data_IF_673805771764
#
_entry.id   IF_673805771764
#
_cell.length_a   1.000
_cell.length_b   1.000
_cell.length_c   1.000
_cell.angle_alpha   90.00
_cell.angle_beta   90.00
_cell.angle_gamma   90.00
#
_symmetry.space_group_name_H-M   'P 1'
#
loop_
_entity.id
_entity.type
_entity.pdbx_description
1 polymer ?
#
# COMPACT_ATOMS: atom_id res chain seq x y z
N UNK A 1 6.26 7.04 -2.12
CA UNK A 1 5.03 5.80 -1.93
C UNK A 1 3.60 6.37 -1.59
N UNK A 2 2.62 6.15 -1.91
CA UNK A 2 1.53 7.00 -1.50
C UNK A 2 0.91 6.10 0.04
N UNK A 3 1.40 6.75 1.22
CA UNK A 3 0.36 5.73 2.66
C UNK A 3 -0.82 5.97 2.52
N UNK A 4 -1.68 6.89 2.29
CA UNK A 4 -2.94 6.87 2.25
C UNK A 4 -3.49 5.30 1.33
N UNK A 5 -3.19 4.88 0.62
CA UNK A 5 -2.98 3.46 -0.12
C UNK A 5 -3.68 2.30 1.49
N UNK A 6 -2.89 3.04 2.34
CA UNK A 6 -2.92 1.63 3.82
C UNK A 6 -4.58 2.07 4.26
N UNK A 7 -5.15 3.53 4.04
CA UNK A 7 -6.19 3.78 4.42
C UNK A 7 -7.41 3.00 4.31
N UNK A 8 -6.99 3.10 2.62
CA UNK A 8 -7.76 2.00 2.08
C UNK A 8 -8.22 0.66 2.04
N UNK A 9 -7.18 -0.71 2.82
CA UNK A 9 -7.66 -1.50 4.08
C UNK A 9 -8.99 -1.78 4.00
N UNK A 10 -9.89 -2.05 4.11
CA UNK A 10 -10.64 -2.05 5.24
C UNK A 10 -10.62 -3.34 6.40
N UNK A 11 -11.32 -2.79 7.53
CA UNK A 11 -10.91 -3.18 8.74
C UNK A 11 -11.93 -3.24 9.75
N UNK A 12 -12.53 -4.36 10.11
CA UNK A 12 -12.97 -4.00 11.51
C UNK A 12 -12.73 -3.61 12.89
N UNK A 13 -13.43 -3.60 13.52
CA UNK A 13 -13.04 -2.92 14.79
C UNK A 13 -13.37 -3.73 15.81
N UNK A 14 -12.25 -3.63 16.71
CA UNK A 14 -12.24 -4.71 18.34
C UNK A 14 -12.13 -4.35 19.34
N UNK A 15 -12.50 -4.78 20.41
CA UNK A 15 -12.17 -4.57 21.50
C UNK A 15 -11.35 -6.06 22.07
N UNK A 16 -10.24 -6.56 22.09
CA UNK A 16 -9.47 -7.05 22.59
C UNK A 16 -8.93 -7.42 24.26
N UNK A 17 -9.36 -7.96 24.76
CA UNK A 17 -9.11 -8.08 26.40
C UNK A 17 -8.20 -9.00 26.73
N UNK A 18 -7.26 -9.42 27.55
CA UNK A 18 -6.77 -10.18 28.32
C UNK A 18 -6.81 -10.14 29.62
N UNK A 19 -6.77 -11.16 30.06
CA UNK A 19 -6.60 -11.70 31.65
C UNK A 19 -5.03 -12.20 31.79
N UNK A 20 -4.46 -11.54 33.16
CA UNK A 20 -3.14 -11.92 33.56
C UNK A 20 -2.70 -12.27 34.63
N UNK A 21 -2.80 -12.74 36.13
CA UNK A 21 -3.06 -12.93 37.00
C UNK A 21 -4.05 -12.26 37.97
N UNK A 22 -4.99 -12.44 37.15
CA UNK A 22 -6.21 -11.91 37.84
C UNK A 22 -6.44 -10.11 37.69
N UNK A 23 -5.56 -9.75 36.68
CA UNK A 23 -5.98 -8.54 36.44
C UNK A 23 -5.93 -8.30 35.23
N UNK A 24 -7.82 -7.59 34.77
CA UNK A 24 -8.16 -7.99 33.14
C UNK A 24 -7.39 -6.19 32.75
N UNK A 25 -7.64 -6.29 31.33
CA UNK A 25 -7.24 -5.09 30.85
C UNK A 25 -7.43 -5.39 29.45
N UNK A 26 -7.84 -4.44 28.41
CA UNK A 26 -8.13 -4.28 26.95
C UNK A 26 -7.64 -2.92 25.96
N UNK A 27 -7.44 -3.49 24.64
CA UNK A 27 -7.31 -2.08 23.80
C UNK A 27 -8.45 -2.26 22.23
N UNK A 28 -8.19 -1.34 21.79
CA UNK A 28 -8.41 -1.41 20.39
C UNK A 28 -8.20 -2.02 19.43
N UNK A 29 -7.82 -2.57 18.58
CA UNK A 29 -7.50 -3.06 17.41
C UNK A 29 -8.23 -3.36 15.87
N UNK A 30 -7.61 -3.11 15.22
CA UNK A 30 -8.55 -3.20 13.79
C UNK A 30 -7.38 -4.22 12.93
N UNK A 31 -7.01 -5.26 13.66
CA UNK A 31 -6.10 -6.36 12.65
C UNK A 31 -6.70 -7.95 13.42
N UNK A 32 -8.00 -7.93 13.78
CA UNK A 32 -8.34 -8.95 13.31
C UNK A 32 -9.12 -9.88 12.12
N UNK A 33 -8.80 -10.68 12.27
CA UNK A 33 -9.60 -11.46 10.50
C UNK A 33 -9.48 -13.36 10.70
N UNK A 34 -10.35 -13.59 10.14
CA UNK A 34 -10.63 -15.25 9.98
C UNK A 34 -9.31 -15.65 9.01
N UNK A 35 -8.54 -17.12 9.54
CA UNK A 35 -8.00 -17.41 8.86
C UNK A 35 -7.82 -18.88 8.14
N UNK A 36 -8.85 -19.74 8.70
CA UNK A 36 -9.53 -20.75 8.34
C UNK A 36 -10.87 -20.91 9.31
N UNK A 37 -11.80 -21.90 8.09
CA UNK A 37 -12.81 -22.42 9.23
C UNK A 37 -13.18 -23.54 9.45
N UNK A 38 -11.97 -24.08 9.34
CA UNK A 38 -11.90 -25.81 10.07
C UNK A 38 -10.49 -26.43 10.41
N UNK A 39 -9.75 -25.92 11.35
CA UNK A 39 -10.50 -25.71 12.41
C UNK A 39 -10.91 -24.21 12.39
N UNK A 40 -11.79 -23.79 12.91
CA UNK A 40 -12.50 -22.27 13.14
C UNK A 40 -11.08 -21.26 13.54
N UNK A 41 -10.74 -20.58 13.21
CA UNK A 41 -9.15 -19.66 13.43
C UNK A 41 -9.05 -18.38 13.26
N UNK A 42 -8.60 -17.27 13.79
CA UNK A 42 -8.17 -15.66 13.74
C UNK A 42 -6.62 -15.71 13.80
N UNK A 43 -6.57 -14.40 13.24
CA UNK A 43 -5.35 -13.94 13.34
C UNK A 43 -5.58 -12.65 13.91
N UNK A 44 -4.55 -12.28 15.11
CA UNK A 44 -4.66 -10.78 15.81
C UNK A 44 -3.17 -10.53 15.28
N UNK A 45 -3.09 -9.10 14.97
CA UNK A 45 -1.62 -8.46 15.25
C UNK A 45 -1.95 -7.37 16.03
N UNK A 46 -0.92 -7.10 17.77
CA UNK A 46 -0.99 -6.33 17.97
C UNK A 46 0.50 -5.90 18.48
N UNK A 47 0.48 -4.13 18.81
CA UNK A 47 1.57 -3.01 18.82
C UNK A 47 2.35 -3.87 20.34
N UNK A 48 3.18 -4.00 20.38
CA UNK A 48 4.24 -4.49 21.63
C UNK A 48 4.25 -3.45 23.01
N UNK A 49 4.02 -2.47 22.44
CA UNK A 49 3.74 -1.01 23.45
C UNK A 49 2.21 -1.05 24.52
N UNK A 50 1.45 -1.86 23.48
CA UNK A 50 0.34 -1.91 24.31
C UNK A 50 0.09 -3.43 25.91
N UNK A 51 -0.35 -2.76 26.95
CA UNK A 51 0.31 -3.96 27.90
C UNK A 51 -0.95 -5.13 27.56
N UNK A 52 -2.21 -4.76 27.14
CA UNK A 52 -2.77 -6.22 26.56
C UNK A 52 -2.24 -7.07 25.91
N UNK A 53 -0.93 -6.82 24.88
CA UNK A 53 -0.03 -7.49 24.26
C UNK A 53 0.71 -8.75 24.77
N UNK A 54 1.05 -8.07 26.12
CA UNK A 54 1.65 -8.67 27.12
C UNK A 54 1.19 -9.80 28.23
N UNK A 55 0.07 -9.23 28.24
CA UNK A 55 -1.08 -10.55 28.57
C UNK A 55 -1.04 -11.57 27.51
N UNK A 56 -1.34 -11.27 26.65
CA UNK A 56 -1.71 -12.34 25.28
C UNK A 56 -0.28 -12.96 25.55
N UNK A 57 0.63 -12.46 25.19
CA UNK A 57 1.77 -13.16 25.00
C UNK A 57 2.26 -14.16 26.27
N UNK A 58 1.92 -13.53 27.26
CA UNK A 58 2.11 -14.96 28.68
C UNK A 58 1.10 -15.58 28.75
N UNK A 59 0.01 -15.45 28.28
CA UNK A 59 -0.93 -16.44 28.82
C UNK A 59 -1.64 -17.37 27.57
N UNK A 60 -1.72 -16.85 26.28
CA UNK A 60 -1.66 -17.47 25.13
C UNK A 60 -3.54 -17.38 25.00
N UNK A 61 -3.86 -16.19 25.73
CA UNK A 61 -5.84 -16.11 25.45
C UNK A 61 -6.01 -14.65 25.89
N UNK A 62 -7.25 -14.16 24.52
CA UNK A 62 -7.85 -13.61 24.63
C UNK A 62 -9.14 -13.21 23.93
N UNK A 63 -10.09 -12.39 24.46
CA UNK A 63 -11.24 -12.43 23.82
C UNK A 63 -11.71 -11.09 22.80
N UNK A 64 -12.22 -11.08 21.62
CA UNK A 64 -12.19 -9.98 20.88
C UNK A 64 -13.26 -9.63 20.54
N UNK A 65 -14.08 -8.42 21.46
CA UNK A 65 -15.63 -8.04 21.45
C UNK A 65 -15.75 -7.24 19.82
N UNK A 66 -16.37 -7.75 18.96
CA UNK A 66 -16.62 -7.19 17.92
C UNK A 66 -17.24 -5.56 18.07
N UNK A 67 -16.67 -4.57 17.78
CA UNK A 67 -17.23 -3.31 17.93
C UNK A 67 -18.28 -2.94 16.60
N UNK A 68 -19.63 -2.65 17.10
CA UNK A 68 -21.03 -2.61 16.26
C UNK A 68 -20.98 -0.88 16.11
N UNK A 69 -21.90 -0.37 15.19
CA UNK A 69 -22.32 0.78 14.66
C UNK A 69 -23.01 1.74 15.35
N UNK A 70 -23.15 1.11 16.77
CA UNK A 70 -23.59 1.63 17.72
C UNK A 70 -22.93 2.22 19.04
N UNK A 71 -21.39 2.08 18.70
CA UNK A 71 -20.54 2.00 19.71
C UNK A 71 -20.42 3.81 19.56
N UNK A 72 -20.62 4.39 20.75
CA UNK A 72 -19.93 5.68 20.91
C UNK A 72 -18.26 6.11 21.17
N UNK A 73 -18.15 7.09 21.33
CA UNK A 73 -16.95 7.69 21.24
C UNK A 73 -16.16 7.27 22.45
N UNK A 74 -16.98 7.16 23.58
CA UNK A 74 -16.57 6.89 24.90
C UNK A 74 -16.03 5.45 24.72
N UNK A 75 -16.49 4.34 24.17
CA UNK A 75 -15.72 3.02 24.13
C UNK A 75 -14.17 3.11 23.89
N UNK A 76 -14.01 4.14 22.81
CA UNK A 76 -12.64 4.21 22.13
C UNK A 76 -11.79 4.93 23.22
N UNK A 77 -12.44 6.26 23.71
CA UNK A 77 -11.54 6.92 25.14
C UNK A 77 -11.26 6.46 26.09
N UNK A 78 -11.95 5.12 26.37
CA UNK A 78 -11.92 4.31 27.46
C UNK A 78 -10.71 3.22 27.20
N UNK A 79 -11.05 2.51 25.94
CA UNK A 79 -10.18 1.41 25.69
C UNK A 79 -8.48 1.82 24.85
N UNK A 80 -8.85 3.00 24.04
CA UNK A 80 -7.73 3.09 22.91
C UNK A 80 -6.87 4.38 23.94
N UNK A 81 -7.52 5.16 24.40
CA UNK A 81 -6.74 6.34 24.78
C UNK A 81 -5.85 6.26 25.71
N UNK A 82 -5.82 5.36 26.65
CA UNK A 82 -5.36 5.04 28.19
C UNK A 82 -4.56 4.17 27.91
N UNK A 83 -3.05 3.65 28.78
CA UNK A 83 -2.32 2.17 28.46
C UNK A 83 -2.63 1.82 29.93
N UNK A 84 -2.97 0.38 29.92
CA UNK A 84 -3.42 -0.52 30.73
C UNK A 84 -2.55 -0.30 32.20
N UNK A 85 -1.33 -0.22 31.70
CA UNK A 85 -0.06 0.00 32.76
C UNK A 85 -0.21 0.58 33.73
N UNK A 86 -1.07 1.74 33.60
CA UNK A 86 -0.79 3.17 34.59
C UNK A 86 -2.43 3.07 34.94
N UNK A 87 -3.36 2.90 34.17
CA UNK A 87 -4.96 2.57 34.73
C UNK A 87 -5.81 1.35 34.53
N UNK A 88 -6.48 1.22 35.93
CA UNK A 88 -7.20 -0.13 35.81
C UNK A 88 -8.64 0.44 34.85
N UNK A 89 -8.33 -0.11 33.36
CA UNK A 89 -9.29 0.10 32.55
C UNK A 89 -10.74 -0.67 33.11
N UNK A 90 -10.92 -1.61 34.08
CA UNK A 90 -12.06 -2.20 34.03
C UNK A 90 -12.52 -1.91 35.70
N UNK A 91 -11.88 -1.19 36.40
CA UNK A 91 -12.65 -0.28 37.53
C UNK A 91 -13.69 0.46 37.19
N UNK A 92 -14.96 0.30 37.79
CA UNK A 92 -16.11 0.68 37.64
C UNK A 92 -16.18 0.21 36.09
N UNK A 93 -16.04 0.16 35.21
CA UNK A 93 -16.21 -0.80 33.56
C UNK A 93 -17.78 -1.81 33.70
N UNK A 94 -19.18 -1.69 34.38
CA UNK A 94 -19.69 -2.82 34.43
C UNK A 94 -20.12 -3.63 32.77
N UNK A 95 -20.15 -2.95 31.61
CA UNK A 95 -21.16 -3.54 30.55
C UNK A 95 -20.07 -4.42 29.62
N UNK A 96 -19.60 -5.53 30.89
CA UNK A 96 -18.52 -6.75 30.07
C UNK A 96 -19.11 -7.86 31.08
N UNK A 97 -18.91 -9.09 30.87
CA UNK A 97 -19.26 -10.55 31.18
C UNK A 97 -17.95 -11.34 30.98
N UNK A 98 -17.61 -12.03 32.35
CA UNK A 98 -16.46 -12.65 32.08
C UNK A 98 -17.00 -14.05 30.66
N UNK A 99 -15.47 -14.75 30.04
CA UNK A 99 -15.61 -15.38 28.80
C UNK A 99 -14.83 -17.12 29.60
N UNK A 100 -15.61 -18.16 29.36
CA UNK A 100 -14.70 -19.26 29.85
C UNK A 100 -13.64 -19.13 29.72
N UNK A 101 -12.87 -18.48 28.91
CA UNK A 101 -11.16 -18.75 29.18
C UNK A 101 -10.59 -17.43 29.77
N UNK A 102 -11.74 -17.30 30.74
CA UNK A 102 -11.05 -15.94 32.21
C UNK A 102 -11.19 -14.54 31.37
N UNK A 103 -11.37 -14.40 30.61
CA UNK A 103 -10.95 -12.71 29.67
C UNK A 103 -12.58 -12.06 29.63
N UNK A 104 -12.45 -10.79 29.60
CA UNK A 104 -13.97 -10.43 29.35
C UNK A 104 -13.75 -9.98 27.95
N UNK A 105 -15.19 -10.62 28.31
CA UNK A 105 -16.57 -9.93 26.86
C UNK A 105 -17.16 -8.65 27.37
N UNK A 106 -16.40 -7.74 26.31
CA UNK A 106 -17.15 -6.19 26.47
C UNK A 106 -18.51 -6.24 25.40
N UNK A 107 -19.12 -5.93 26.32
CA UNK A 107 -20.78 -6.05 25.62
C UNK A 107 -21.93 -4.65 24.61
N UNK A 108 -21.18 -3.49 25.55
CA UNK A 108 -21.70 -2.20 25.21
C UNK A 108 -21.08 -2.03 24.04
N UNK A 109 -21.45 -1.69 22.71
CA UNK A 109 -21.37 -0.95 21.61
C UNK A 109 -20.66 -1.84 20.88
N UNK A 110 -20.90 -3.50 21.11
CA UNK A 110 -20.14 -4.62 19.76
C UNK A 110 -21.60 -5.44 19.85
N UNK A 111 -21.25 -6.10 18.53
CA UNK A 111 -22.27 -6.82 18.27
C UNK A 111 -22.02 -8.42 18.18
N UNK A 112 -21.02 -8.61 18.58
CA UNK A 112 -20.43 -10.38 18.67
C UNK A 112 -18.91 -10.53 19.76
N UNK A 113 -18.98 -11.87 19.73
CA UNK A 113 -17.08 -11.56 20.37
C UNK A 113 -16.96 -13.38 19.92
N UNK A 114 -15.75 -13.04 20.20
CA UNK A 114 -14.85 -14.24 19.63
C UNK A 114 -13.65 -14.48 21.19
N UNK A 115 -13.96 -16.15 21.82
CA UNK A 115 -13.00 -16.46 22.72
C UNK A 115 -11.64 -16.91 22.23
N UNK A 116 -10.58 -16.75 22.48
CA UNK A 116 -9.48 -17.81 21.46
C UNK A 116 -8.27 -17.89 22.69
N UNK A 117 -7.66 -19.13 22.08
CA UNK A 117 -6.32 -19.54 22.65
C UNK A 117 -5.71 -19.51 21.41
N UNK A 118 -4.29 -18.58 21.68
CA UNK A 118 -3.05 -18.66 20.72
C UNK A 118 -2.40 -20.21 20.91
N UNK A 119 -2.12 -20.64 19.70
CA UNK A 119 -1.26 -21.82 19.24
C UNK A 119 0.02 -21.28 18.73
N UNK A 120 0.05 -20.33 17.93
CA UNK A 120 1.22 -19.88 17.18
C UNK A 120 1.39 -18.55 17.82
N UNK A 121 2.53 -18.02 17.16
CA UNK A 121 3.27 -16.37 17.45
C UNK A 121 4.40 -16.09 16.35
N UNK A 122 4.29 -14.86 15.75
CA UNK A 122 5.00 -14.24 14.74
C UNK A 122 5.52 -12.86 15.26
N UNK A 123 6.82 -12.60 15.15
CA UNK A 123 7.40 -11.46 15.48
C UNK A 123 6.92 -10.77 14.11
N UNK A 124 6.95 -9.45 14.55
CA UNK A 124 6.66 -8.74 12.52
C UNK A 124 7.65 -7.34 13.22
N UNK A 125 8.48 -7.63 14.32
CA UNK A 125 9.36 -6.53 14.68
C UNK A 125 8.81 -5.34 15.78
N UNK A 126 7.73 -4.37 15.56
CA UNK A 126 7.12 -3.44 16.51
C UNK A 126 5.85 -4.29 16.75
N UNK A 127 5.40 -5.19 16.09
CA UNK A 127 3.95 -5.89 16.76
C UNK A 127 4.19 -7.17 16.78
N UNK A 128 3.20 -7.75 17.44
CA UNK A 128 3.29 -9.53 17.31
C UNK A 128 2.15 -9.83 16.24
N UNK A 129 2.04 -10.88 15.61
CA UNK A 129 0.82 -11.56 15.21
C UNK A 129 0.57 -12.80 15.91
N UNK A 130 -0.35 -13.21 16.76
CA UNK A 130 -0.98 -14.25 17.37
C UNK A 130 -2.34 -15.25 16.11
N UNK A 131 -1.60 -16.34 16.18
CA UNK A 131 -2.81 -16.96 15.47
C UNK A 131 -3.47 -17.98 16.29
N UNK A 132 -4.81 -18.01 16.83
CA UNK A 132 -5.48 -18.75 17.74
C UNK A 132 -6.71 -19.20 17.21
N UNK A 133 -7.04 -20.55 18.39
CA UNK A 133 -8.29 -21.17 18.06
C UNK A 133 -9.84 -20.81 18.21
N UNK A 134 -10.37 -19.95 17.79
CA UNK A 134 -12.07 -19.89 18.22
C UNK A 134 -12.50 -20.54 19.10
N UNK A 135 -12.23 -20.60 20.36
CA UNK A 135 -12.96 -22.08 20.91
C UNK A 135 -14.21 -21.78 22.08
N UNK A 136 -14.62 -20.27 21.99
CA UNK A 136 -16.36 -19.64 22.07
C UNK A 136 -16.86 -18.51 21.15
N UNK A 137 -18.02 -18.37 21.06
CA UNK A 137 -18.28 -17.39 19.89
C UNK A 137 -20.16 -17.05 20.37
N UNK A 138 -20.26 -15.76 20.39
CA UNK A 138 -21.77 -15.44 20.18
C UNK A 138 -22.12 -14.38 19.21
N UNK A 139 -23.27 -14.09 18.59
CA UNK A 139 -23.71 -12.67 18.45
C UNK A 139 -24.65 -12.51 19.46
N UNK A 140 -23.86 -10.85 20.19
CA UNK A 140 -25.16 -10.45 20.51
C UNK A 140 -25.79 -9.87 19.98
N UNK A 141 -25.57 -8.72 19.48
CA UNK A 141 -27.33 -8.31 18.49
C UNK A 141 -26.87 -8.21 17.29
N UNK A 142 -28.14 -7.87 16.30
CA UNK A 142 -27.73 -7.62 15.08
C UNK A 142 -27.41 -6.09 14.70
N UNK A 143 -27.04 -5.45 15.15
CA UNK A 143 -25.92 -4.08 14.77
C UNK A 143 -24.95 -4.33 13.67
N UNK A 144 -24.95 -4.35 13.15
CA UNK A 144 -23.79 -4.10 11.45
C UNK A 144 -22.51 -4.29 12.25
N UNK A 145 -21.53 -4.14 12.30
CA UNK A 145 -20.25 -4.20 12.35
C UNK A 145 -19.84 -2.76 12.29
N UNK A 146 -18.81 -1.93 12.78
CA UNK A 146 -18.17 -1.12 13.10
C UNK A 146 -16.71 -0.81 11.40
N UNK A 147 -16.47 -0.49 10.23
CA UNK A 147 -15.26 -0.36 10.09
C UNK A 147 -14.57 0.63 10.19
N UNK A 148 -13.20 0.33 10.30
CA UNK A 148 -12.31 1.46 10.30
C UNK A 148 -12.62 2.55 9.75
N UNK A 149 -13.29 2.81 8.22
CA UNK A 149 -14.03 3.90 7.83
C UNK A 149 -15.34 4.63 8.40
N UNK A 150 -16.09 3.64 8.90
CA UNK A 150 -17.20 3.97 9.60
C UNK A 150 -16.62 4.73 11.20
N UNK A 151 -16.16 4.09 11.92
CA UNK A 151 -15.13 4.71 13.28
C UNK A 151 -15.11 6.34 12.30
N UNK A 152 -14.07 6.60 11.47
CA UNK A 152 -13.84 8.09 10.96
C UNK A 152 -15.13 8.86 10.16
N UNK A 153 -15.91 8.61 9.82
CA UNK A 153 -16.99 9.15 9.46
C UNK A 153 -18.24 9.45 10.29
N UNK A 154 -18.38 8.29 11.09
CA UNK A 154 -19.48 8.36 12.12
C UNK A 154 -19.50 8.44 13.51
N UNK A 155 -18.12 7.96 14.22
CA UNK A 155 -17.84 8.00 15.71
C UNK A 155 -17.09 8.68 16.12
N UNK A 156 -16.31 8.63 15.74
CA UNK A 156 -14.86 9.81 15.72
C UNK A 156 -15.48 11.16 15.35
N UNK A 157 -15.15 12.07 17.00
CA UNK A 157 -15.85 13.40 16.43
C UNK A 157 -14.83 14.07 16.05
N UNK A 158 -15.95 15.11 14.54
CA UNK A 158 -15.42 15.45 13.79
C UNK A 158 -14.84 17.01 14.59
N UNK A 159 -13.90 17.45 14.22
CA UNK A 159 -13.69 18.56 14.80
C UNK A 159 -14.58 19.67 14.40
N UNK A 160 -14.96 20.36 15.82
CA UNK A 160 -15.97 21.47 15.60
C UNK A 160 -14.81 22.71 15.28
N UNK A 161 -15.95 23.40 14.17
CA UNK A 161 -15.40 24.30 13.75
C UNK A 161 -15.49 25.58 14.35
N UNK A 162 -13.93 25.85 14.65
CA UNK A 162 -14.01 27.14 15.86
C UNK A 162 -14.07 28.03 14.83
N UNK A 163 -14.90 29.15 15.93
CA UNK A 163 -15.32 30.44 15.14
C UNK A 163 -13.97 31.06 14.99
N UNK A 164 -14.39 31.89 14.20
CA UNK A 164 -13.08 32.92 13.40
C UNK A 164 -12.76 33.88 14.63
N UNK A 165 -11.59 33.17 15.28
CA UNK A 165 -10.59 33.91 15.93
C UNK A 165 -10.38 35.50 15.40
N UNK A 166 -10.87 36.37 16.36
CA UNK A 166 -10.93 38.19 15.95
C UNK A 166 -9.54 38.64 15.65
N UNK A 167 -8.89 38.30 15.77
CA UNK A 167 -7.13 38.78 15.73
C UNK A 167 -5.73 37.72 14.97
N UNK A 168 -6.39 37.32 14.06
CA UNK A 168 -4.94 36.34 13.47
C UNK A 168 -4.69 35.33 14.14
N UNK A 169 -5.09 34.82 15.08
CA UNK A 169 -4.54 34.03 16.19
C UNK A 169 -3.74 32.60 15.29
N UNK A 170 -3.07 31.86 15.71
CA UNK A 170 -2.69 30.32 14.87
C UNK A 170 -3.74 29.10 15.44
N UNK A 171 -4.04 28.65 15.41
CA UNK A 171 -4.49 27.21 15.76
C UNK A 171 -3.90 25.93 15.63
N UNK A 172 -3.94 24.86 16.35
CA UNK A 172 -2.81 23.87 16.44
C UNK A 172 -3.71 23.17 16.31
N UNK A 173 -4.15 21.73 15.67
CA UNK A 173 -5.02 20.84 15.79
C UNK A 173 -4.32 19.76 15.87
N UNK A 174 -4.77 18.40 16.43
CA UNK A 174 -4.35 17.02 17.08
C UNK A 174 -4.71 16.47 16.14
N UNK A 175 -3.53 15.79 15.35
CA UNK A 175 -4.48 14.86 13.92
C UNK A 175 -4.76 13.35 14.63
N UNK A 176 -4.57 13.05 16.28
CA UNK A 176 -5.16 11.54 16.81
C UNK A 176 -6.77 11.65 16.85
N UNK A 177 -7.06 13.26 17.69
CA UNK A 177 -8.27 12.96 18.16
C UNK A 177 -8.82 14.14 17.55
N UNK A 178 -8.48 15.38 16.57
CA UNK A 178 -8.96 16.49 16.53
C UNK A 178 -8.71 17.76 17.19
N UNK A 179 -8.50 17.69 18.36
CA UNK A 179 -8.53 18.40 19.85
C UNK A 179 -7.92 20.10 18.48
N UNK A 180 -8.49 21.00 18.90
CA UNK A 180 -7.25 22.27 18.46
C UNK A 180 -7.17 23.12 19.67
N UNK A 181 -6.01 23.29 19.65
CA UNK A 181 -5.52 24.89 20.43
C UNK A 181 -5.64 26.27 19.63
N UNK A 182 -5.48 26.98 21.11
CA UNK A 182 -5.60 28.64 20.01
C UNK A 182 -4.29 28.82 20.62
N UNK A 183 -3.01 29.36 19.77
CA UNK A 183 -2.45 30.48 20.28
C UNK A 183 -1.14 30.17 19.40
N UNK A 184 -0.30 31.18 19.69
CA UNK A 184 0.91 31.55 18.37
C UNK A 184 2.08 30.37 18.46
N UNK A 185 2.53 29.52 19.36
CA UNK A 185 3.27 28.28 20.04
C UNK A 185 2.71 27.38 20.65
N UNK A 186 2.54 25.78 20.26
CA UNK A 186 2.19 24.91 21.05
C UNK A 186 3.45 25.09 22.38
N UNK A 187 3.24 24.89 23.46
CA UNK A 187 3.96 24.39 24.99
C UNK A 187 4.81 23.08 24.47
N UNK A 188 6.17 23.17 24.86
CA UNK A 188 7.17 22.14 24.56
C UNK A 188 5.97 20.29 25.50
N UNK A 189 5.72 20.58 25.97
CA UNK A 189 5.17 19.92 27.66
C UNK A 189 3.42 20.00 27.08
N UNK A 190 3.77 20.09 26.06
CA UNK A 190 1.62 20.39 26.24
C UNK A 190 0.87 18.89 25.85
N UNK A 191 0.18 18.60 26.40
CA UNK A 191 -0.76 17.32 26.00
C UNK A 191 -1.62 17.37 25.85
N UNK A 192 -2.13 16.82 24.47
CA UNK A 192 -4.04 17.08 24.09
C UNK A 192 -4.42 16.58 24.86
N UNK A 193 -5.54 17.87 25.97
CA UNK A 193 -6.27 17.25 26.77
C UNK A 193 -7.53 15.69 26.56
N UNK A 194 -8.36 15.68 25.32
CA UNK A 194 -8.71 14.96 25.02
C UNK A 194 -8.03 13.31 24.56
N UNK A 195 -6.81 13.60 24.15
CA UNK A 195 -5.95 11.84 23.60
C UNK A 195 -4.56 11.83 24.24
N UNK A 196 -4.63 12.25 25.19
CA UNK A 196 -3.10 12.34 25.88
C UNK A 196 -1.54 12.08 24.99
N UNK A 197 -1.84 12.54 23.60
CA UNK A 197 -0.78 12.79 22.63
C UNK A 197 -0.14 14.00 23.06
N UNK A 198 1.34 13.61 22.85
CA UNK A 198 1.52 14.94 23.34
C UNK A 198 2.01 16.31 21.92
N UNK A 199 2.78 17.04 21.94
CA UNK A 199 2.86 18.05 21.05
C UNK A 199 2.96 17.40 19.43
N UNK A 200 4.04 16.58 19.38
CA UNK A 200 4.41 16.26 18.01
C UNK A 200 3.24 15.40 17.44
N UNK A 201 1.88 15.73 17.87
CA UNK A 201 0.61 15.11 17.47
C UNK A 201 -0.38 16.12 17.17
N UNK A 202 0.47 17.53 17.23
CA UNK A 202 -0.26 18.45 16.24
C UNK A 202 0.31 19.39 15.33
N UNK A 203 -0.82 19.48 14.64
CA UNK A 203 -0.49 19.90 12.85
C UNK A 203 -1.12 21.60 12.92
N UNK A 204 -0.59 22.65 12.23
CA UNK A 204 -0.54 24.02 12.93
C UNK A 204 -2.12 24.84 11.44
N UNK A 205 -3.03 25.13 11.50
CA UNK A 205 -3.63 25.65 11.39
C UNK A 205 -3.71 27.35 10.97
N UNK A 206 -3.79 28.03 9.93
CA UNK A 206 -3.57 29.13 9.65
C UNK A 206 -4.53 30.08 8.55
N UNK A 207 -5.67 30.51 9.53
CA UNK A 207 -6.49 31.14 9.05
C UNK A 207 -6.12 32.31 8.08
N UNK A 208 -7.33 31.81 6.88
CA UNK A 208 -7.40 32.90 5.53
C UNK A 208 -7.10 34.80 5.79
N UNK A 209 -6.85 35.18 4.88
CA UNK A 209 -7.84 36.32 4.79
C UNK A 209 -7.78 36.42 3.31
N UNK A 210 -9.03 37.74 3.14
CA UNK A 210 -9.88 37.98 2.29
C UNK A 210 -9.22 38.08 0.60
N UNK A 211 -9.76 37.75 -0.39
CA UNK A 211 -9.26 37.95 -1.99
C UNK A 211 -8.19 38.62 -2.31
N UNK A 212 -7.62 37.98 -3.30
CA UNK A 212 -6.93 37.91 -4.80
C UNK A 212 -5.25 37.91 -4.60
N UNK A 213 -4.94 36.32 -4.34
CA UNK A 213 -3.89 36.13 -4.80
C UNK A 213 -3.91 34.30 -4.91
N UNK A 214 -3.68 33.41 -6.05
CA UNK A 214 -3.52 32.43 -5.97
C UNK A 214 -2.29 32.05 -5.34
N UNK A 215 -2.63 31.15 -4.30
CA UNK A 215 -1.01 30.66 -3.61
C UNK A 215 -0.44 29.95 -4.92
N UNK A 216 0.77 29.88 -5.31
CA UNK A 216 1.32 28.37 -5.60
C UNK A 216 1.42 27.45 -4.77
N UNK A 217 0.77 26.25 -5.22
CA UNK A 217 1.14 25.00 -4.71
C UNK A 217 2.15 24.36 -5.22
N UNK A 218 3.16 24.24 -3.67
CA UNK A 218 3.81 22.62 -4.21
C UNK A 218 3.54 21.79 -4.90
N UNK A 219 4.76 21.33 -6.28
CA UNK A 219 4.27 20.20 -7.17
C UNK A 219 4.20 18.84 -6.63
N UNK A 220 3.29 18.45 -6.40
CA UNK A 220 4.05 16.66 -5.76
C UNK A 220 4.42 15.85 -6.15
N UNK A 221 5.02 16.31 -7.96
CA UNK A 221 5.26 15.32 -8.97
C UNK A 221 6.96 15.39 -8.93
N UNK A 222 7.41 16.16 -7.98
CA UNK A 222 8.96 16.27 -8.28
C UNK A 222 10.02 16.61 -9.82
N UNK A 223 9.06 17.41 -10.16
CA UNK A 223 9.73 18.44 -11.41
C UNK A 223 10.57 20.24 -10.80
N UNK A 224 10.81 20.13 -11.69
CA UNK A 224 12.34 21.24 -11.16
C UNK A 224 11.68 22.54 -11.76
N UNK A 225 11.82 22.99 -10.45
CA UNK A 225 10.64 24.76 -10.42
C UNK A 225 11.53 25.97 -10.08
N UNK A 226 11.60 26.43 -10.94
CA UNK A 226 11.94 27.86 -11.21
C UNK A 226 10.98 29.12 -10.67
N UNK A 227 11.69 30.18 -9.69
CA UNK A 227 10.84 31.15 -9.18
C UNK A 227 11.17 32.45 -10.05
N UNK A 228 10.27 33.22 -10.26
CA UNK A 228 10.33 34.43 -10.72
C UNK A 228 10.99 35.51 -9.33
N UNK A 229 12.16 35.83 -9.46
CA UNK A 229 12.96 36.30 -8.42
C UNK A 229 12.13 38.34 -7.95
N UNK A 230 11.17 38.30 -9.05
CA UNK A 230 10.34 39.29 -8.72
C UNK A 230 8.91 39.61 -7.94
N UNK A 231 8.65 38.54 -8.43
CA UNK A 231 7.12 38.56 -8.24
C UNK A 231 6.59 37.54 -7.72
N UNK A 232 7.73 35.96 -7.75
CA UNK A 232 7.47 34.70 -7.20
C UNK A 232 6.02 33.87 -8.44
N UNK A 233 6.54 34.23 -9.32
CA UNK A 233 5.59 33.44 -10.71
C UNK A 233 6.42 32.14 -10.25
N UNK A 234 5.82 30.55 -10.41
CA UNK A 234 6.63 29.27 -10.60
C UNK A 234 6.93 29.03 -11.45
N UNK A 235 7.82 28.73 -12.77
CA UNK A 235 7.76 27.99 -13.94
C UNK A 235 8.19 26.27 -13.58
N UNK A 236 7.79 25.32 -14.16
CA UNK A 236 8.08 24.08 -14.15
C UNK A 236 8.11 23.61 -15.32
N UNK A 237 9.60 23.19 -15.20
CA UNK A 237 10.50 22.72 -16.55
C UNK A 237 12.05 22.34 -16.26
N UNK A 238 12.67 21.66 -17.09
CA UNK A 238 13.92 21.32 -17.14
C UNK A 238 14.99 22.49 -16.82
N UNK A 239 14.81 23.78 -17.73
CA UNK A 239 15.00 24.68 -18.31
C UNK A 239 14.37 26.10 -18.50
N UNK A 240 14.15 27.13 -18.07
CA UNK A 240 13.78 28.24 -18.17
C UNK A 240 13.67 28.95 -19.83
N UNK A 241 13.19 28.68 -20.89
CA UNK A 241 13.81 28.69 -22.27
C UNK A 241 14.23 30.38 -22.37
N UNK A 242 14.74 31.17 -23.03
CA UNK A 242 15.76 32.18 -23.06
C UNK A 242 14.61 33.18 -23.55
N UNK A 243 13.40 32.58 -24.65
CA UNK A 243 12.94 33.93 -24.80
C UNK A 243 11.75 33.58 -23.69
N UNK A 244 11.53 33.20 -22.83
CA UNK A 244 10.77 33.17 -21.69
C UNK A 244 10.27 34.76 -21.51
N UNK A 245 8.97 35.20 -20.69
CA UNK A 245 8.75 35.94 -20.43
C UNK A 245 7.74 36.02 -19.30
N UNK A 246 7.98 36.16 -17.67
CA UNK A 246 6.96 36.15 -16.75
C UNK A 246 5.58 37.00 -17.19
N UNK A 247 4.44 35.84 -16.75
CA UNK A 247 3.17 36.29 -17.39
C UNK A 247 2.65 37.44 -15.96
N UNK A 248 3.06 37.51 -15.18
CA UNK A 248 2.95 38.15 -13.80
C UNK A 248 3.59 39.57 -14.14
N UNK A 249 4.84 39.59 -14.13
CA UNK A 249 5.27 40.92 -14.11
C UNK A 249 6.21 41.18 -15.32
N UNK A 250 6.45 40.58 -16.64
CA UNK A 250 7.23 40.71 -17.76
C UNK A 250 8.19 40.38 -18.37
N UNK A 251 8.96 40.16 -16.71
CA UNK A 251 10.84 40.26 -16.79
C UNK A 251 11.34 38.77 -17.18
N UNK A 252 12.37 39.26 -18.05
CA UNK A 252 12.97 37.69 -18.84
C UNK A 252 13.34 36.68 -17.59
N UNK A 253 14.17 35.26 -18.64
CA UNK A 253 14.07 34.67 -18.45
C UNK A 253 15.33 34.42 -17.57
N UNK A 254 15.95 35.56 -17.45
CA UNK A 254 17.19 35.59 -16.68
C UNK A 254 16.85 36.21 -15.24
N UNK A 255 15.64 36.27 -15.00
CA UNK A 255 15.01 36.28 -13.38
C UNK A 255 14.68 36.16 -12.80
N UNK A 256 14.55 34.37 -13.39
CA UNK A 256 14.25 32.85 -12.74
C UNK A 256 15.71 32.73 -11.70
N UNK A 257 15.37 32.17 -10.44
CA UNK A 257 16.14 31.53 -9.89
C UNK A 257 15.33 29.65 -9.88
N UNK A 258 16.06 29.14 -9.52
CA UNK A 258 16.39 27.51 -9.42
C UNK A 258 15.96 27.73 -7.38
N UNK A 259 14.37 26.51 -7.14
CA UNK A 259 14.35 26.62 -6.47
C UNK A 259 13.77 25.26 -5.61
N UNK A 260 13.65 24.20 -6.51
CA UNK A 260 13.99 23.04 -5.66
C UNK A 260 14.37 22.28 -7.84
N UNK A 261 15.52 21.34 -7.30
CA UNK A 261 15.70 20.75 -8.35
C UNK A 261 15.58 19.50 -7.88
N UNK A 262 14.91 18.42 -8.68
CA UNK A 262 14.49 17.70 -8.44
C UNK A 262 15.54 16.83 -7.41
N UNK A 263 15.57 15.68 -6.41
CA UNK A 263 16.98 14.84 -5.84
C UNK A 263 16.95 14.11 -6.76
N UNK A 264 17.49 13.71 -7.19
CA UNK A 264 18.25 12.67 -8.36
C UNK A 264 17.58 11.44 -7.55
N UNK A 265 16.67 11.05 -8.27
CA UNK A 265 15.76 9.69 -7.81
C UNK A 265 17.21 8.57 -6.78
N UNK A 266 17.30 8.59 -5.35
CA UNK A 266 17.84 7.03 -5.35
C UNK A 266 16.97 6.54 -5.65
N UNK A 267 17.23 5.51 -6.64
CA UNK A 267 16.86 4.16 -6.36
C UNK A 267 16.52 3.64 -5.29
N UNK A 268 15.61 3.10 -4.86
CA UNK A 268 15.44 1.97 -3.39
C UNK A 268 16.42 1.08 -3.20
N UNK A 269 17.56 1.19 -3.84
CA UNK A 269 18.65 -0.22 -3.73
C UNK A 269 19.27 0.58 -2.40
N UNK A 270 19.11 0.10 -1.13
CA UNK A 270 19.87 0.62 -0.35
C UNK A 270 21.38 0.33 -0.94
N UNK A 271 21.75 -0.91 -1.20
CA UNK A 271 23.11 -1.06 -1.66
C UNK A 271 23.82 -0.76 -2.63
N UNK A 272 23.67 0.26 -2.97
CA UNK A 272 23.81 1.19 -4.39
C UNK A 272 25.16 1.82 -3.98
N UNK A 273 26.10 1.18 -4.79
CA UNK A 273 27.83 1.70 -5.05
C UNK A 273 28.53 0.74 -4.50
N UNK A 274 27.68 -0.20 -3.76
CA UNK A 274 28.74 -1.64 -2.81
C UNK A 274 29.06 -2.54 -3.94
N UNK A 275 29.59 -3.07 -3.54
CA UNK A 275 30.08 -4.97 -4.01
C UNK A 275 29.09 -5.60 -3.77
N UNK A 276 28.28 -5.73 -2.62
CA UNK A 276 26.88 -6.39 -2.34
C UNK A 276 26.12 -6.15 -3.40
N UNK A 277 25.55 -4.74 -4.32
CA UNK A 277 24.41 -4.22 -5.31
C UNK A 277 25.17 -5.72 -6.24
N UNK A 278 26.39 -5.19 -6.49
CA UNK A 278 27.33 -5.95 -7.58
C UNK A 278 27.17 -7.62 -7.51
N UNK A 279 27.10 -8.26 -5.95
CA UNK A 279 26.95 -9.34 -6.23
C UNK A 279 25.33 -9.91 -6.22
N UNK A 280 24.41 -8.76 -5.59
CA UNK A 280 22.86 -9.47 -5.70
C UNK A 280 22.41 -9.29 -7.38
N UNK A 281 22.91 -8.72 -8.16
CA UNK A 281 22.41 -8.03 -9.29
C UNK A 281 23.27 -9.62 -10.52
N UNK A 282 24.63 -9.87 -10.11
CA UNK A 282 25.11 -11.08 -10.64
C UNK A 282 24.39 -12.63 -9.73
N UNK A 283 23.71 -12.36 -8.93
CA UNK A 283 22.93 -13.67 -8.10
C UNK A 283 21.55 -13.49 -9.35
N UNK A 284 21.29 -12.31 -9.36
CA UNK A 284 19.86 -12.17 -9.84
C UNK A 284 20.17 -12.56 -11.41
N UNK A 285 21.35 -11.87 -12.26
CA UNK A 285 21.51 -12.60 -13.40
C UNK A 285 21.47 -14.16 -13.46
N UNK A 286 22.68 -14.99 -12.40
CA UNK A 286 23.07 -16.09 -12.91
C UNK A 286 21.30 -16.72 -12.39
N UNK A 287 20.33 -16.82 -11.65
CA UNK A 287 19.03 -17.43 -11.05
C UNK A 287 18.42 -17.36 -12.49
N UNK A 288 18.33 -16.12 -12.93
CA UNK A 288 17.22 -16.00 -14.41
C UNK A 288 17.83 -16.78 -15.05
N UNK A 289 19.04 -17.10 -15.72
CA UNK A 289 19.65 -17.75 -16.37
C UNK A 289 19.23 -18.84 -16.33
N UNK A 290 19.53 -19.61 -14.85
CA UNK A 290 19.09 -21.08 -14.03
C UNK A 290 17.69 -21.26 -14.83
N UNK A 291 16.85 -20.61 -14.14
CA UNK A 291 15.58 -20.79 -14.56
C UNK A 291 15.30 -21.29 -15.95
N UNK A 292 15.70 -20.38 -17.01
CA UNK A 292 15.36 -20.60 -18.15
C UNK A 292 16.06 -22.00 -18.94
N UNK A 293 17.77 -22.24 -18.61
CA UNK A 293 18.66 -23.22 -18.70
C UNK A 293 17.34 -24.76 -18.31
N UNK A 294 17.11 -24.61 -17.41
CA UNK A 294 16.47 -25.29 -16.70
C UNK A 294 15.16 -26.24 -17.13
N UNK A 295 14.25 -25.10 -17.47
CA UNK A 295 12.99 -25.42 -18.31
C UNK A 295 13.24 -25.81 -19.58
N UNK A 296 14.30 -25.45 -20.13
CA UNK A 296 14.91 -26.19 -21.78
C UNK A 296 15.23 -27.74 -21.58
N UNK A 297 16.17 -28.01 -19.90
CA UNK A 297 16.47 -28.91 -20.58
C UNK A 297 15.10 -29.88 -19.44
N UNK A 298 14.39 -29.87 -19.45
CA UNK A 298 13.40 -30.14 -19.01
C UNK A 298 12.43 -31.07 -20.06
N UNK A 299 12.46 -30.12 -20.70
CA UNK A 299 11.76 -30.29 -22.50
C UNK A 299 13.23 -31.29 -23.32
N UNK A 300 13.99 -31.27 -23.14
CA UNK A 300 15.01 -32.17 -23.59
C UNK A 300 14.93 -33.89 -22.71
N UNK A 301 14.37 -33.69 -21.42
CA UNK A 301 14.34 -34.69 -20.75
C UNK A 301 12.94 -35.76 -21.01
N UNK A 302 12.04 -34.60 -21.04
CA UNK A 302 10.81 -35.24 -21.62
C UNK A 302 10.67 -35.92 -23.20
N UNK A 303 11.57 -35.08 -24.00
CA UNK A 303 11.69 -35.84 -25.25
C UNK A 303 12.24 -37.60 -25.71
N UNK A 304 12.87 -36.99 -24.14
CA UNK A 304 13.95 -38.48 -23.87
C UNK A 304 13.03 -39.81 -23.05
N UNK A 305 11.87 -39.19 -22.71
CA UNK A 305 11.27 -39.85 -21.49
C UNK A 305 11.04 -40.21 -20.31
N UNK A 306 11.84 -39.08 -20.03
CA UNK A 306 12.28 -39.45 -18.35
C UNK A 306 11.50 -38.02 -17.94
N UNK A 307 10.24 -38.16 -17.64
CA UNK A 307 9.07 -37.91 -17.33
C UNK A 307 9.31 -37.08 -15.61
N UNK A 308 9.75 -37.96 -15.16
CA UNK A 308 10.43 -37.59 -13.27
C UNK A 308 11.53 -36.51 -13.34
N UNK A 309 12.78 -36.54 -14.41
CA UNK A 309 13.69 -35.77 -14.29
C UNK A 309 13.36 -34.78 -14.86
N UNK A 310 12.57 -34.91 -16.14
CA UNK A 310 11.54 -33.22 -16.41
C UNK A 310 10.62 -32.77 -15.51
N UNK A 311 9.76 -33.07 -14.74
CA UNK A 311 9.64 -32.53 -13.27
C UNK A 311 9.75 -31.91 -12.54
N UNK A 312 11.07 -32.54 -12.41
CA UNK A 312 12.24 -32.15 -11.27
C UNK A 312 12.75 -30.91 -11.79
N UNK A 313 13.39 -30.79 -12.89
CA UNK A 313 13.92 -30.01 -13.81
C UNK A 313 12.98 -28.02 -13.65
N UNK A 314 11.67 -28.86 -13.97
CA UNK A 314 10.68 -27.37 -13.82
C UNK A 314 10.49 -27.25 -12.31
N UNK A 315 10.93 -27.95 -11.53
CA UNK A 315 9.88 -28.01 -10.10
C UNK A 315 11.67 -26.67 -9.34
N UNK A 316 12.77 -27.19 -9.93
CA UNK A 316 14.06 -26.55 -10.00
C UNK A 316 14.20 -25.14 -10.44
N UNK A 317 13.46 -25.21 -11.84
CA UNK A 317 13.26 -23.87 -12.15
C UNK A 317 12.20 -22.95 -11.69
N UNK A 318 11.23 -23.27 -11.15
CA UNK A 318 10.41 -22.65 -10.35
C UNK A 318 11.32 -22.22 -9.14
N UNK A 319 11.83 -23.17 -8.58
CA UNK A 319 12.78 -22.79 -7.37
C UNK A 319 13.64 -21.07 -7.13
N UNK A 320 14.25 -21.18 -8.64
CA UNK A 320 15.38 -20.22 -9.04
C UNK A 320 14.50 -19.11 -9.24
N UNK A 321 13.54 -19.27 -9.77
CA UNK A 321 12.62 -17.94 -10.17
C UNK A 321 12.00 -17.56 -8.39
N UNK A 322 11.62 -17.83 -7.90
CA UNK A 322 11.75 -17.09 -6.54
C UNK A 322 12.87 -17.08 -6.02
N UNK A 323 14.19 -17.61 -6.21
CA UNK A 323 15.87 -17.14 -5.60
C UNK A 323 15.78 -16.07 -6.52
N UNK A 324 15.54 -15.80 -7.53
CA UNK A 324 15.97 -14.38 -8.13
C UNK A 324 15.00 -13.70 -7.88
N UNK A 325 13.85 -13.76 -7.46
CA UNK A 325 12.76 -12.69 -6.79
C UNK A 325 13.54 -12.23 -5.32
N UNK A 326 13.66 -13.07 -4.54
CA UNK A 326 14.16 -12.55 -3.36
C UNK A 326 15.45 -11.24 -3.78
N UNK A 327 16.41 -11.37 -4.37
CA UNK A 327 17.47 -10.63 -5.30
C UNK A 327 16.96 -8.83 -5.83
N UNK A 328 16.15 -9.31 -6.41
CA UNK A 328 15.83 -8.27 -7.29
C UNK A 328 14.93 -7.30 -6.27
N UNK A 329 14.09 -8.14 -5.37
CA UNK A 329 13.27 -7.06 -4.38
C UNK A 329 14.29 -6.34 -3.78
N UNK A 330 15.74 -6.98 -3.13
CA UNK A 330 16.36 -6.60 -2.40
C UNK A 330 17.16 -5.73 -2.80
N UNK A 331 17.08 -5.50 -3.95
CA UNK A 331 17.59 -4.48 -5.39
C UNK A 331 16.74 -3.22 -5.45
N UNK A 332 15.34 -3.45 -5.15
CA UNK A 332 14.17 -2.04 -5.11
C UNK A 332 13.61 -2.49 -6.63
N UNK A 333 13.81 -3.46 -7.41
CA UNK A 333 13.35 -3.72 -8.64
C UNK A 333 11.90 -3.96 -8.74
N UNK A 334 11.22 -4.45 -7.94
CA UNK A 334 10.00 -4.75 -7.62
C UNK A 334 8.98 -3.63 -7.48
N UNK A 335 8.40 -3.01 -8.49
CA UNK A 335 7.40 -1.79 -8.02
C UNK A 335 6.33 -1.72 -8.43
N UNK A 336 4.64 -0.67 -8.17
CA UNK A 336 3.79 -1.08 -8.83
C UNK A 336 3.55 -1.57 -10.00
N UNK A 337 2.36 -1.55 -10.37
CA UNK A 337 2.30 -1.87 -11.78
C UNK A 337 2.58 -1.13 -13.02
N UNK A 338 2.31 0.08 -12.38
CA UNK A 338 2.86 1.25 -13.27
C UNK A 338 4.25 1.42 -13.41
N UNK A 339 4.82 1.15 -11.94
CA UNK A 339 6.42 1.35 -12.13
C UNK A 339 7.20 0.14 -13.10
N UNK A 340 6.62 -0.78 -12.94
CA UNK A 340 7.10 -2.55 -13.53
C UNK A 340 6.50 -1.99 -15.04
N UNK A 341 5.60 -1.40 -15.60
CA UNK A 341 5.54 -1.83 -16.91
C UNK A 341 6.27 0.29 -17.69
N UNK A 342 6.57 0.73 -16.70
CA UNK A 342 7.57 1.66 -17.22
C UNK A 342 8.58 1.50 -17.45
N UNK A 343 9.64 0.72 -16.24
CA UNK A 343 10.23 -0.28 -16.37
C UNK A 343 10.96 -1.36 -17.46
N UNK A 344 9.86 -2.28 -17.63
CA UNK A 344 9.71 -3.08 -18.99
C UNK A 344 9.63 -2.64 -20.18
N UNK A 345 8.96 -1.43 -20.60
CA UNK A 345 8.90 -0.53 -21.60
C UNK A 345 10.48 0.10 -22.25
N UNK A 346 11.29 0.71 -20.69
CA UNK A 346 12.39 1.59 -21.04
C UNK A 346 13.15 0.23 -21.59
N UNK A 347 13.23 -1.50 -20.68
CA UNK A 347 14.21 -1.72 -20.87
C UNK A 347 14.17 -2.72 -22.04
N UNK A 348 12.56 -2.80 -22.57
CA UNK A 348 12.59 -3.23 -24.23
C UNK A 348 12.81 -1.84 -25.28
N UNK A 349 12.68 -0.97 -24.96
CA UNK A 349 13.25 0.13 -25.69
C UNK A 349 14.82 0.60 -26.10
N UNK A 350 15.66 -0.25 -24.84
CA UNK A 350 17.11 -0.06 -24.86
C UNK A 350 17.66 -1.32 -25.60
N UNK A 351 16.72 -2.32 -25.33
CA UNK A 351 17.08 -3.45 -26.00
C UNK A 351 17.09 -3.36 -27.36
N UNK A 352 15.71 -2.74 -28.37
CA UNK A 352 15.94 -2.66 -29.80
C UNK A 352 16.25 -1.59 -30.12
N UNK A 353 16.56 -0.24 -29.59
CA UNK A 353 17.51 0.85 -30.25
C UNK A 353 18.75 0.54 -29.66
N UNK A 354 19.24 -0.21 -29.08
CA UNK A 354 21.02 -0.04 -28.94
C UNK A 354 21.56 -1.37 -28.86
N UNK A 355 21.00 -2.15 -27.99
CA UNK A 355 21.23 -3.23 -27.79
C UNK A 355 21.70 -4.77 -29.46
N UNK A 356 20.39 -4.88 -29.26
CA UNK A 356 20.38 -5.51 -30.39
C UNK A 356 20.64 -4.94 -32.03
N UNK A 357 20.96 -3.47 -32.06
CA UNK A 357 21.28 -3.04 -33.28
C UNK A 357 22.60 -2.89 -33.68
N UNK A 358 23.30 -2.77 -31.95
CA UNK A 358 24.67 -2.98 -31.99
C UNK A 358 25.24 -4.06 -32.28
N UNK A 359 24.65 -5.35 -31.06
CA UNK A 359 24.90 -6.93 -31.51
C UNK A 359 24.67 -7.18 -32.93
N UNK A 360 23.94 -6.58 -33.89
CA UNK A 360 23.63 -6.94 -35.05
C UNK A 360 24.87 -6.41 -35.98
N UNK A 361 25.45 -5.24 -35.82
CA UNK A 361 26.11 -4.55 -36.35
C UNK A 361 27.72 -5.01 -36.08
N UNK A 362 28.18 -5.30 -34.95
CA UNK A 362 28.87 -6.15 -34.38
C UNK A 362 28.99 -7.42 -35.24
N UNK A 363 27.78 -8.34 -35.34
CA UNK A 363 27.96 -9.88 -35.41
C UNK A 363 27.99 -10.00 -37.41
N UNK A 364 27.88 -8.31 -38.13
CA UNK A 364 28.10 -8.49 -39.29
C UNK A 364 29.19 -8.00 -39.78
N UNK A 365 30.21 -7.53 -38.74
CA UNK A 365 31.78 -6.45 -38.85
C UNK A 365 32.54 -8.30 -38.60
N UNK A 366 32.01 -9.03 -37.92
CA UNK A 366 33.16 -10.25 -37.57
C UNK A 366 32.25 -11.58 -38.44
N UNK A 367 31.54 -11.13 -39.51
CA UNK A 367 31.31 -12.06 -40.36
C UNK A 367 29.64 -13.16 -40.01
N UNK A 368 29.53 -13.02 -39.28
CA UNK A 368 28.00 -14.06 -38.46
C UNK A 368 26.59 -13.49 -38.96
N UNK A 369 26.06 -13.46 -40.31
CA UNK A 369 25.75 -12.91 -40.97
C UNK A 369 23.79 -13.05 -40.62
N UNK A 370 24.29 -14.61 -40.49
CA UNK A 370 22.59 -15.07 -39.93
C UNK A 370 22.82 -15.12 -38.36
N UNK A 371 23.14 -14.60 -37.69
CA UNK A 371 23.29 -14.28 -36.35
C UNK A 371 23.08 -12.85 -36.04
N UNK A 372 23.23 -11.88 -36.97
CA UNK A 372 22.63 -10.24 -37.06
C UNK A 372 21.39 -10.54 -37.35
N UNK A 373 21.20 -11.40 -38.36
CA UNK A 373 19.83 -11.58 -39.12
C UNK A 373 18.64 -11.81 -37.95
N UNK A 374 19.54 -12.70 -37.04
CA UNK A 374 18.59 -12.74 -35.63
C UNK A 374 18.02 -11.87 -34.80
N UNK A 375 19.29 -10.99 -34.61
CA UNK A 375 19.63 -10.09 -33.74
C UNK A 375 18.48 -9.00 -34.22
N UNK A 376 18.60 -8.55 -35.62
CA UNK A 376 17.46 -7.80 -36.09
C UNK A 376 16.15 -8.33 -36.14
N UNK A 377 15.89 -9.09 -36.24
CA UNK A 377 14.50 -9.99 -35.63
C UNK A 377 14.32 -10.28 -34.63
N UNK A 378 14.95 -10.19 -33.56
CA UNK A 378 14.48 -10.38 -32.11
C UNK A 378 14.49 -8.69 -31.57
N UNK A 379 15.02 -7.57 -31.93
CA UNK A 379 14.96 -6.37 -31.91
C UNK A 379 13.61 -5.77 -32.32
N UNK A 380 13.23 -6.22 -33.77
CA UNK A 380 12.00 -6.08 -33.72
C UNK A 380 10.61 -6.59 -33.26
N UNK A 381 10.79 -7.67 -32.31
CA UNK A 381 9.82 -8.35 -31.61
C UNK A 381 9.64 -7.29 -30.41
N UNK A 382 11.02 -6.80 -29.60
CA UNK A 382 11.05 -6.03 -28.80
C UNK A 382 10.32 -4.58 -28.86
N UNK A 383 10.84 -4.13 -29.77
CA UNK A 383 9.95 -2.94 -30.62
C UNK A 383 8.49 -3.10 -30.03
N UNK A 384 8.05 -4.46 -30.15
CA UNK A 384 6.57 -4.79 -30.23
C UNK A 384 6.33 -4.92 -28.89
N UNK A 385 7.13 -5.24 -27.77
CA UNK A 385 6.73 -5.82 -26.48
C UNK A 385 7.05 -4.09 -25.55
N UNK A 386 7.82 -2.91 -26.25
CA UNK A 386 7.34 -1.82 -26.00
C UNK A 386 6.63 -0.90 -26.18
N UNK A 387 6.22 -1.41 -27.59
CA UNK A 387 4.52 -0.80 -28.08
C UNK A 387 3.46 -1.49 -27.24
N UNK A 388 3.52 -2.19 -26.31
CA UNK A 388 2.43 -2.94 -25.51
C UNK A 388 2.39 -2.33 -24.10
N UNK A 389 3.50 -3.10 -24.30
CA UNK A 389 3.48 -2.14 -22.33
C UNK A 389 3.22 -0.70 -22.52
N UNK A 390 3.89 0.34 -23.10
CA UNK A 390 3.18 1.37 -23.23
C UNK A 390 2.18 1.88 -23.66
N UNK A 391 0.93 0.92 -24.32
CA UNK A 391 -0.34 0.81 -24.66
C UNK A 391 -0.99 0.67 -23.03
N UNK A 392 -0.31 -0.35 -22.55
CA UNK A 392 -1.18 -0.89 -21.12
C UNK A 392 -0.79 0.14 -20.14
N UNK A 393 0.01 0.74 -20.27
CA UNK A 393 0.75 1.69 -18.83
C UNK A 393 -0.39 2.70 -19.20
N UNK A 394 -1.13 3.48 -20.32
CA UNK A 394 -1.99 4.58 -21.05
C UNK A 394 -3.20 3.88 -20.39
N UNK A 395 -3.52 2.93 -20.52
CA UNK A 395 -4.82 2.71 -20.51
C UNK A 395 -5.04 2.52 -18.86
N UNK A 396 -3.95 1.78 -18.17
CA UNK A 396 -4.07 2.56 -16.59
C UNK A 396 -4.12 4.00 -16.27
N UNK A 397 -2.98 4.62 -16.69
CA UNK A 397 -3.47 6.27 -16.51
C UNK A 397 -4.68 7.02 -16.53
N UNK A 398 -5.16 6.47 -17.79
CA UNK A 398 -6.46 7.18 -18.22
C UNK A 398 -7.51 6.04 -17.91
N UNK A 399 -7.47 5.08 -17.00
CA UNK A 399 -8.57 4.43 -16.20
C UNK A 399 -9.34 3.80 -17.53
N UNK A 400 -8.55 3.19 -18.36
CA UNK A 400 -9.34 2.73 -19.47
C UNK A 400 -9.31 1.08 -19.40
N UNK A 401 -8.86 0.75 -18.50
CA UNK A 401 -8.23 -0.81 -18.24
C UNK A 401 -9.97 -1.55 -18.66
N UNK A 402 -10.92 -1.09 -18.01
CA UNK A 402 -12.06 -1.58 -17.45
C UNK A 402 -13.55 -0.46 -18.09
N UNK A 403 -12.81 0.10 -19.06
CA UNK A 403 -13.47 1.49 -19.37
C UNK A 403 -13.22 2.23 -20.57
N UNK A 404 -14.33 2.19 -21.56
CA UNK A 404 -14.13 2.58 -22.92
C UNK A 404 -15.15 3.89 -23.41
N UNK A 405 -14.17 4.99 -24.04
CA UNK A 405 -15.13 5.97 -24.34
C UNK A 405 -16.23 5.79 -25.08
N UNK A 406 -16.39 4.53 -25.99
CA UNK A 406 -17.25 4.02 -26.86
C UNK A 406 -17.68 2.80 -26.38
N UNK A 407 -18.93 2.54 -26.66
CA UNK A 407 -19.67 0.70 -26.34
C UNK A 407 -18.92 -0.03 -26.72
N UNK A 408 -18.62 -1.17 -26.10
CA UNK A 408 -16.86 -2.18 -26.26
C UNK A 408 -17.61 -3.43 -26.04
N UNK A 409 -16.79 -4.82 -26.89
CA UNK A 409 -17.71 -6.09 -25.84
C UNK A 409 -16.27 -6.54 -24.98
N UNK A 410 -16.36 -6.77 -24.09
CA UNK A 410 -16.04 -7.30 -22.56
C UNK A 410 -16.00 -8.87 -22.73
N UNK A 411 -15.29 -9.55 -22.62
CA UNK A 411 -14.88 -11.13 -22.11
C UNK A 411 -14.51 -11.37 -21.51
N UNK A 412 -15.17 -12.32 -20.20
CA UNK A 412 -14.55 -13.05 -19.12
C UNK A 412 -13.74 -13.82 -19.79
N UNK A 413 -12.68 -13.65 -19.30
CA UNK A 413 -11.08 -14.50 -19.84
C UNK A 413 -11.57 -16.12 -18.95
N UNK A 414 -12.30 -15.96 -17.56
CA UNK A 414 -12.47 -17.05 -16.76
C UNK A 414 -13.55 -18.21 -17.39
N UNK A 415 -14.48 -18.02 -17.92
CA UNK A 415 -16.20 -18.50 -18.38
C UNK A 415 -16.16 -18.02 -19.81
N UNK A 416 -15.89 -17.22 -20.61
CA UNK A 416 -16.19 -16.52 -22.22
C UNK A 416 -17.54 -15.90 -22.01
N UNK A 417 -18.05 -15.51 -20.71
CA UNK A 417 -19.21 -14.43 -20.90
C UNK A 417 -18.61 -13.47 -21.35
N UNK A 418 -19.70 -13.06 -22.66
CA UNK A 418 -19.51 -11.20 -23.12
C UNK A 418 -20.99 -10.57 -22.42
N UNK A 419 -20.28 -9.15 -22.31
CA UNK A 419 -21.01 -8.39 -22.01
C UNK A 419 -21.17 -7.41 -23.14
N UNK A 420 -21.97 -6.37 -23.29
CA UNK A 420 -21.91 -5.11 -24.48
C UNK A 420 -21.65 -3.58 -23.84
N UNK A 421 -21.12 -3.29 -23.51
CA UNK A 421 -20.97 -1.72 -22.29
C UNK A 421 -19.55 -0.84 -23.00
N UNK A 422 -19.91 -0.11 -22.05
CA UNK A 422 -18.68 1.29 -21.86
C UNK A 422 -17.88 0.86 -20.85
N UNK A 423 -18.51 -0.23 -20.33
CA UNK A 423 -17.38 -0.31 -19.23
C UNK A 423 -17.90 -2.02 -18.43
N UNK A 424 -16.65 -2.89 -18.15
CA UNK A 424 -16.47 -4.09 -17.67
C UNK A 424 -17.34 -4.31 -16.06
N UNK A 425 -18.39 -5.03 -16.07
CA UNK A 425 -19.31 -5.42 -15.41
C UNK A 425 -18.20 -5.60 -13.89
N UNK A 426 -18.31 -4.91 -12.82
CA UNK A 426 -17.55 -5.15 -11.67
C UNK A 426 -17.71 -6.74 -10.98
N UNK A 427 -18.49 -7.62 -11.93
CA UNK A 427 -18.69 -8.76 -11.37
C UNK A 427 -19.21 -9.43 -12.07
N UNK A 428 -18.78 -10.98 -12.67
CA UNK A 428 -19.19 -11.41 -13.92
C UNK A 428 -20.60 -12.09 -13.36
N UNK A 429 -21.56 -11.91 -14.10
CA UNK A 429 -22.91 -12.59 -13.66
C UNK A 429 -23.04 -14.16 -13.96
N UNK A 430 -22.46 -14.32 -14.99
CA UNK A 430 -22.08 -15.75 -15.26
C UNK A 430 -21.40 -16.80 -13.92
N UNK A 431 -20.01 -16.11 -14.07
CA UNK A 431 -18.99 -17.39 -13.06
C UNK A 431 -18.53 -16.28 -11.66
N UNK A 432 -19.36 -15.09 -11.26
CA UNK A 432 -18.84 -14.75 -9.74
C UNK A 432 -17.70 -14.09 -9.80
N UNK A 433 -16.73 -14.36 -10.68
CA UNK A 433 -15.31 -13.23 -10.61
C UNK A 433 -15.00 -12.02 -10.94
N UNK A 434 -14.27 -11.87 -10.08
CA UNK A 434 -14.22 -9.78 -10.62
C UNK A 434 -13.96 -9.25 -11.74
N UNK A 435 -14.13 -8.43 -12.01
CA UNK A 435 -13.91 -6.93 -13.19
C UNK A 435 -12.67 -7.59 -13.43
N UNK A 436 -10.99 -7.57 -12.86
CA UNK A 436 -10.27 -8.03 -13.11
C UNK A 436 -10.31 -8.95 -14.19
N UNK A 437 -11.32 -10.19 -14.51
CA UNK A 437 -10.72 -11.49 -15.27
C UNK A 437 -11.64 -10.91 -16.76
N UNK A 438 -12.27 -9.48 -16.72
CA UNK A 438 -12.74 -9.04 -18.34
C UNK A 438 -11.65 -8.63 -19.02
N UNK A 439 -11.57 -8.71 -20.20
CA UNK A 439 -10.45 -7.76 -21.31
C UNK A 439 -11.65 -7.38 -22.76
N UNK A 440 -10.96 -6.59 -23.59
CA UNK A 440 -11.29 -6.06 -24.79
C UNK A 440 -11.60 -7.19 -25.47
N UNK A 441 -12.97 -7.69 -25.70
CA UNK A 441 -13.08 -9.55 -26.49
C UNK A 441 -12.14 -8.80 -28.01
N UNK A 442 -11.31 -9.76 -28.42
CA UNK A 442 -10.51 -10.38 -29.62
C UNK A 442 -11.33 -11.12 -30.59
N UNK A 443 -11.59 -10.02 -32.11
CA UNK A 443 -12.10 -11.21 -33.36
C UNK A 443 -10.65 -11.16 -33.74
N UNK A 444 -10.13 -12.46 -34.26
CA UNK A 444 -9.19 -12.78 -34.85
C UNK A 444 -8.82 -14.13 -35.86
N UNK A 445 -10.20 -14.51 -36.01
CA UNK A 445 -11.15 -15.49 -37.19
C UNK A 445 -11.73 -15.00 -38.15
#
# INVERSE_FOLDING_TARGET
MDKKAMYKISYGLFVVTANSSGRDNGCITNTLTQVTSSPNRVSLTVAKTNFTHDMILETGKFTASVISTDADFGLFKHFGFQSGRDVDKFAGFSDCKRAENGTLIVTKGTNAFLSCSVWHSIDLGTHTMFIADVTDMEVLSDAPSATYEYYQSNIKPKPEAVGTTSDGQTIWRCVICGYEYVGEELPDDFVCPVCKHGKADFEKLTGAPKNDAVPVGKNESGETVWRCTVCGYEYIGDEVPADFECPICGVGADQFELISSAPAKSSGNKYAGTKTEKNLLEAFAGESQARNKYTYFASVAKKNGYEQIAALFLQTAENEKEHAKLWFKALGGIGTTVENLNQAADGENHEWTDMYERMASEADEEGFHDLAEQFRGVGAIEKHHEERYRALLHNIEAMEVFKKSGVTMWECRNCGHIVVGTEAPEVCPVCFHPQSYFEVRKENY
#
